data_IF_287371120720
#
_entry.id   IF_287371120720
#
_cell.length_a   1.000
_cell.length_b   1.000
_cell.length_c   1.000
_cell.angle_alpha   90.00
_cell.angle_beta   90.00
_cell.angle_gamma   90.00
#
_symmetry.space_group_name_H-M   'P 1'
#
loop_
_entity.id
_entity.type
_entity.pdbx_description
1 polymer ?
#
# COMPACT_ATOMS: atom_id res chain seq x y z
N UNK A 1 2.91 -10.84 -7.75
CA UNK A 1 2.25 -10.25 -8.31
C UNK A 1 2.47 -8.72 -8.68
N UNK A 2 2.65 -7.86 -9.16
CA UNK A 2 2.63 -6.70 -9.75
C UNK A 2 1.80 -5.92 -9.91
N UNK A 3 0.79 -5.84 -8.84
CA UNK A 3 -0.54 -5.16 -9.32
C UNK A 3 -0.49 -3.93 -10.52
N UNK A 4 -1.04 -3.91 -11.27
CA UNK A 4 -0.93 -2.91 -12.49
C UNK A 4 -1.67 -1.70 -12.07
N UNK A 5 -2.19 -1.29 -10.70
CA UNK A 5 -2.94 -0.44 -10.13
C UNK A 5 -2.07 0.31 -8.52
N UNK A 6 -1.77 1.29 -8.25
CA UNK A 6 -1.06 1.76 -7.33
C UNK A 6 -2.54 2.78 -6.33
N UNK A 7 -2.19 2.57 -4.94
CA UNK A 7 -3.28 3.30 -4.72
C UNK A 7 -2.36 4.36 -3.19
N UNK A 8 -2.82 5.05 -2.97
CA UNK A 8 -2.26 5.99 -2.13
C UNK A 8 -3.61 7.23 -1.42
N UNK A 9 -2.83 7.69 -0.19
CA UNK A 9 -3.96 8.62 0.27
C UNK A 9 -2.66 10.00 0.59
N UNK A 10 -3.58 10.99 0.09
CA UNK A 10 -2.47 12.69 0.71
C UNK A 10 -3.51 13.57 1.24
N UNK A 11 -3.42 14.09 2.15
CA UNK A 11 -4.50 15.03 2.88
C UNK A 11 -5.72 14.07 3.43
N UNK A 12 -7.02 14.46 2.61
CA UNK A 12 -8.55 13.99 2.68
C UNK A 12 -8.71 13.66 1.65
N UNK A 13 -8.01 13.34 0.40
CA UNK A 13 -8.09 12.75 -0.88
C UNK A 13 -7.40 11.00 -1.20
N UNK A 14 -7.96 9.91 -2.22
CA UNK A 14 -7.42 9.02 -2.43
C UNK A 14 -6.95 9.43 -3.65
N UNK A 15 -6.06 8.48 -4.02
CA UNK A 15 -5.65 8.02 -5.44
C UNK A 15 -5.63 7.11 -5.82
N UNK A 16 -5.74 6.71 -7.33
CA UNK A 16 -4.99 5.63 -7.86
C UNK A 16 -4.43 5.85 -9.07
N UNK A 17 -3.31 5.33 -9.34
CA UNK A 17 -2.85 5.21 -10.78
C UNK A 17 -2.88 3.54 -11.41
N UNK A 18 -3.59 3.64 -12.63
CA UNK A 18 -3.92 2.41 -13.25
C UNK A 18 -3.00 2.21 -14.35
N UNK A 19 -1.90 1.33 -14.82
CA UNK A 19 -1.36 1.09 -15.52
C UNK A 19 -2.04 0.35 -17.21
N UNK A 20 -2.10 0.75 -18.37
CA UNK A 20 -2.43 -0.01 -19.38
C UNK A 20 -1.51 -0.06 -20.44
N UNK A 21 -1.83 -0.97 -20.93
CA UNK A 21 -0.78 -0.79 -22.59
C UNK A 21 -2.21 -0.72 -23.86
N UNK A 22 -1.31 -0.02 -24.59
CA UNK A 22 -1.52 0.03 -26.24
C UNK A 22 -0.90 0.33 -27.30
N UNK A 23 -0.24 -0.62 -28.17
CA UNK A 23 0.26 -0.58 -28.74
C UNK A 23 1.89 -0.60 -28.48
N UNK A 24 1.62 -1.59 -27.54
CA UNK A 24 3.09 -2.09 -27.02
C UNK A 24 4.17 -0.39 -26.10
N UNK A 25 2.99 0.23 -25.91
CA UNK A 25 3.15 1.78 -24.70
C UNK A 25 2.95 1.91 -24.10
N UNK A 26 3.03 2.15 -22.91
CA UNK A 26 2.66 2.08 -21.59
C UNK A 26 2.00 2.91 -21.18
N UNK A 27 0.43 3.21 -20.81
CA UNK A 27 -0.13 4.40 -20.57
C UNK A 27 -0.68 4.58 -18.79
N UNK A 28 -1.12 5.15 -18.48
CA UNK A 28 -1.38 5.69 -16.69
C UNK A 28 -2.44 6.15 -16.56
N UNK A 29 -3.74 5.90 -16.19
CA UNK A 29 -4.53 6.53 -15.47
C UNK A 29 -4.65 6.91 -14.42
N UNK A 30 -4.56 8.21 -13.81
CA UNK A 30 -4.35 8.77 -12.56
C UNK A 30 -5.73 9.34 -12.33
N UNK A 31 -6.38 8.94 -11.37
CA UNK A 31 -7.36 8.88 -10.37
C UNK A 31 -7.55 10.11 -9.52
N UNK A 32 -8.17 10.96 -8.96
CA UNK A 32 -8.34 11.54 -8.22
C UNK A 32 -9.65 11.70 -7.59
N UNK A 33 -9.72 10.94 -6.10
CA UNK A 33 -10.94 11.24 -5.35
C UNK A 33 -11.43 12.06 -4.30
N UNK A 34 -12.42 12.69 -4.26
CA UNK A 34 -12.72 13.55 -2.81
C UNK A 34 -14.34 12.98 -2.67
N UNK A 35 -14.95 13.76 -1.46
CA UNK A 35 -15.83 13.09 -0.98
C UNK A 35 -16.93 13.47 -2.00
N UNK A 36 -16.83 14.69 -2.85
CA UNK A 36 -18.16 14.89 -3.74
C UNK A 36 -17.59 15.15 -5.17
N UNK A 37 -16.10 14.55 -5.53
CA UNK A 37 -15.75 14.99 -6.49
C UNK A 37 -14.40 13.59 -7.33
N UNK A 38 -15.00 13.20 -8.63
CA UNK A 38 -13.48 12.66 -9.26
C UNK A 38 -13.08 12.92 -10.17
N UNK A 39 -12.18 12.91 -10.91
CA UNK A 39 -10.98 13.63 -11.83
C UNK A 39 -10.40 12.47 -12.47
N UNK A 40 -10.09 12.70 -13.42
CA UNK A 40 -9.13 11.15 -14.35
C UNK A 40 -8.44 11.83 -15.37
N UNK A 41 -7.11 11.34 -14.91
CA UNK A 41 -6.22 11.94 -16.79
C UNK A 41 -5.64 10.79 -16.95
N UNK A 42 -5.04 10.61 -18.30
CA UNK A 42 -4.72 9.79 -18.71
C UNK A 42 -3.29 10.49 -18.82
N UNK A 43 -1.66 9.64 -18.76
CA UNK A 43 -0.70 10.23 -19.19
C UNK A 43 0.03 9.09 -19.73
N UNK A 44 1.02 9.92 -20.32
CA UNK A 44 2.32 9.26 -20.62
C UNK A 44 3.47 8.75 -19.90
N UNK A 45 4.16 7.45 -19.82
CA UNK A 45 5.08 7.02 -19.30
C UNK A 45 6.36 8.29 -18.83
N UNK A 46 6.72 9.05 -19.64
CA UNK A 46 7.05 10.28 -19.59
C UNK A 46 6.61 11.34 -18.61
N UNK A 47 5.33 11.65 -19.24
CA UNK A 47 4.28 12.37 -18.10
C UNK A 47 4.66 12.13 -16.95
N UNK A 48 4.43 10.77 -16.49
CA UNK A 48 4.08 10.55 -15.29
C UNK A 48 5.86 11.07 -14.44
N UNK A 49 6.87 9.94 -15.29
CA UNK A 49 8.42 10.58 -14.60
C UNK A 49 8.47 11.72 -14.46
N UNK A 50 7.98 12.70 -15.34
CA UNK A 50 8.38 14.45 -14.93
C UNK A 50 7.38 14.57 -13.79
N UNK A 51 6.26 14.35 -13.47
CA UNK A 51 5.02 14.44 -12.85
C UNK A 51 6.51 13.99 -11.22
N UNK A 52 6.76 12.60 -11.15
CA UNK A 52 7.52 12.36 -10.11
C UNK A 52 8.80 13.11 -9.80
N UNK A 53 9.57 13.91 -10.82
CA UNK A 53 10.86 14.83 -10.76
C UNK A 53 9.87 16.37 -10.39
N UNK A 54 8.70 16.87 -10.75
CA UNK A 54 8.50 17.76 -10.11
C UNK A 54 8.14 17.77 -9.19
N UNK A 55 7.65 16.74 -8.20
CA UNK A 55 7.19 16.32 -6.89
C UNK A 55 8.11 16.47 -6.07
N UNK A 56 8.76 15.95 -6.51
CA UNK A 56 10.69 15.81 -5.68
C UNK A 56 11.35 16.95 -5.41
N UNK A 57 11.54 17.94 -6.21
CA UNK A 57 12.09 19.26 -6.29
C UNK A 57 11.18 19.94 -5.75
N UNK A 58 9.44 19.77 -5.74
CA UNK A 58 8.47 20.95 -4.92
C UNK A 58 8.79 20.82 -3.88
N UNK A 59 9.42 19.44 -3.37
CA UNK A 59 10.13 18.91 -1.99
C UNK A 59 10.88 19.43 -1.25
N UNK A 60 11.90 19.97 -1.68
CA UNK A 60 13.11 20.40 -1.91
C UNK A 60 13.32 21.98 -0.65
N UNK A 61 12.40 22.62 -1.08
CA UNK A 61 12.25 23.65 -0.81
C UNK A 61 11.21 24.17 0.47
N UNK A 62 11.55 24.40 1.42
CA UNK A 62 10.66 24.67 2.98
C UNK A 62 9.71 25.96 2.99
N UNK A 63 10.11 26.91 1.86
CA UNK A 63 9.51 28.26 1.83
C UNK A 63 8.17 28.10 1.58
N UNK A 64 7.03 28.90 1.16
CA UNK A 64 5.91 29.38 0.86
C UNK A 64 5.92 30.05 -0.53
N UNK A 65 7.13 29.75 -1.46
CA UNK A 65 7.05 30.26 -2.67
C UNK A 65 6.39 29.70 -3.74
N UNK A 66 5.75 29.94 -4.67
CA UNK A 66 4.87 29.69 -5.65
C UNK A 66 6.12 29.39 -6.89
N UNK A 67 6.19 27.68 -7.69
CA UNK A 67 6.82 27.20 -8.24
C UNK A 67 6.04 26.75 -9.63
N UNK A 68 6.39 27.00 -10.64
CA UNK A 68 5.99 26.25 -11.91
C UNK A 68 6.86 25.49 -12.65
N UNK A 69 6.19 24.65 -13.25
CA UNK A 69 6.66 23.60 -14.48
C UNK A 69 5.89 23.92 -15.42
N UNK A 70 6.52 23.72 -16.50
CA UNK A 70 6.13 23.00 -17.94
C UNK A 70 6.20 22.10 -18.76
N UNK A 71 5.42 21.02 -19.36
CA UNK A 71 5.94 19.80 -20.06
C UNK A 71 4.94 19.71 -21.30
N UNK A 72 5.70 19.35 -22.76
CA UNK A 72 4.89 19.62 -23.64
C UNK A 72 5.31 18.06 -24.23
N UNK A 73 3.76 16.99 -24.35
CA UNK A 73 4.36 15.89 -24.60
C UNK A 73 3.34 16.04 -26.50
N UNK A 74 3.71 15.47 -27.13
CA UNK A 74 3.21 15.15 -28.29
C UNK A 74 1.44 15.41 -28.50
N UNK A 75 0.84 14.96 -27.61
CA UNK A 75 -0.93 15.38 -26.87
C UNK A 75 -1.54 15.60 -26.45
N UNK A 76 -0.64 16.44 -24.93
CA UNK A 76 -1.25 17.16 -24.41
C UNK A 76 0.40 18.30 -23.85
N UNK A 77 -0.53 19.32 -23.55
CA UNK A 77 0.72 20.47 -22.64
C UNK A 77 0.08 20.09 -21.18
N UNK A 78 1.33 19.74 -20.10
CA UNK A 78 1.30 19.56 -19.34
C UNK A 78 1.92 21.11 -18.33
N UNK A 79 1.13 21.37 -17.11
CA UNK A 79 1.30 22.24 -16.07
C UNK A 79 1.45 22.00 -14.80
N UNK A 80 2.78 21.52 -14.17
CA UNK A 80 3.01 21.65 -12.77
C UNK A 80 3.07 22.88 -12.04
N UNK A 81 2.16 22.96 -10.83
CA UNK A 81 2.35 23.97 -9.91
C UNK A 81 2.54 23.86 -8.39
N UNK A 82 3.27 24.07 -7.67
CA UNK A 82 3.71 24.34 -6.48
C UNK A 82 2.95 25.49 -6.00
N UNK A 83 1.75 25.67 -5.18
CA UNK A 83 0.93 26.56 -4.32
C UNK A 83 0.86 26.26 -3.15
N UNK A 84 0.36 27.54 -2.31
CA UNK A 84 -0.07 27.51 -0.82
C UNK A 84 -1.05 28.21 -0.82
N UNK A 85 -2.34 27.98 0.73
CA UNK A 85 -3.61 28.26 0.74
C UNK A 85 -3.17 28.32 2.02
N UNK A 86 -4.54 28.63 3.00
CA UNK A 86 -4.78 28.86 4.68
C UNK A 86 -4.92 26.96 5.47
N UNK A 87 -4.68 26.08 4.05
CA UNK A 87 -4.91 25.01 4.44
C UNK A 87 -3.75 23.87 4.10
N UNK A 88 -2.91 24.90 3.90
CA UNK A 88 -1.22 24.20 3.66
C UNK A 88 -0.99 24.52 1.69
N UNK A 89 0.29 23.57 1.55
CA UNK A 89 0.89 23.42 0.55
C UNK A 89 -0.04 22.83 -0.27
N UNK A 90 0.26 22.64 -1.52
CA UNK A 90 -0.68 21.67 -2.93
C UNK A 90 0.33 21.51 -3.94
N UNK A 91 0.21 20.81 -4.65
CA UNK A 91 0.99 20.33 -5.90
C UNK A 91 -0.50 20.47 -6.98
N UNK A 92 -0.36 21.38 -7.96
CA UNK A 92 -1.63 21.31 -8.93
C UNK A 92 -0.84 21.05 -10.52
N UNK A 93 -1.63 19.84 -10.79
CA UNK A 93 -1.51 19.23 -12.24
C UNK A 93 -2.00 19.53 -13.14
N UNK A 94 -1.88 20.03 -14.08
CA UNK A 94 -2.83 20.50 -15.11
C UNK A 94 -2.47 20.08 -16.36
N UNK A 95 -3.18 19.15 -16.77
CA UNK A 95 -3.29 18.59 -18.54
C UNK A 95 -4.77 19.65 -19.68
N UNK A 96 -3.90 19.94 -20.58
CA UNK A 96 -4.49 20.74 -21.75
C UNK A 96 -4.34 19.71 -23.05
N UNK A 97 -5.45 19.25 -23.38
CA UNK A 97 -5.55 18.21 -24.81
C UNK A 97 -6.69 19.22 -25.45
N UNK A 98 -6.04 19.80 -26.34
CA UNK A 98 -6.49 21.11 -27.03
C UNK A 98 -7.92 22.08 -26.29
N UNK A 99 -9.20 22.02 -26.21
CA UNK A 99 -9.61 22.54 -25.48
C UNK A 99 -10.03 21.52 -24.32
N UNK A 100 -9.79 20.61 -23.78
CA UNK A 100 -10.21 19.61 -22.76
C UNK A 100 -9.38 19.99 -21.53
N UNK A 101 -9.69 20.46 -20.11
CA UNK A 101 -9.27 20.90 -19.52
C UNK A 101 -9.19 19.78 -18.07
N UNK A 102 -8.17 19.34 -17.79
CA UNK A 102 -8.17 18.60 -16.29
C UNK A 102 -6.99 19.05 -14.89
N UNK A 103 -7.58 18.89 -14.18
CA UNK A 103 -6.57 19.53 -12.90
C UNK A 103 -6.46 18.26 -11.58
N UNK A 104 -5.52 18.11 -11.72
CA UNK A 104 -5.25 17.31 -10.42
C UNK A 104 -4.63 17.62 -9.20
N UNK A 105 -5.15 17.80 -7.71
CA UNK A 105 -4.81 18.50 -6.64
C UNK A 105 -3.94 17.38 -5.74
N UNK A 106 -2.45 17.55 -5.31
CA UNK A 106 -1.71 16.39 -4.73
C UNK A 106 -2.10 17.67 -3.63
N UNK A 107 -2.51 17.87 -1.88
CA UNK A 107 -1.82 18.54 -1.00
C UNK A 107 -0.46 17.76 -0.35
N UNK A 108 0.00 18.46 0.39
CA UNK A 108 0.98 17.68 1.50
C UNK A 108 0.53 17.24 2.15
N UNK A 109 0.85 16.38 2.87
CA UNK A 109 0.30 15.07 4.36
C UNK A 109 0.12 16.22 5.45
N UNK A 110 1.80 16.64 5.72
CA UNK A 110 1.79 17.24 6.88
C UNK A 110 2.47 18.97 6.48
N UNK A 111 2.45 19.48 7.33
CA UNK A 111 3.56 20.64 7.46
C UNK A 111 5.06 20.36 6.78
N UNK A 112 5.36 20.72 5.75
CA UNK A 112 6.53 20.89 5.13
C UNK A 112 6.66 19.00 5.37
N UNK A 113 6.37 17.97 4.98
CA UNK A 113 6.68 16.65 4.49
C UNK A 113 6.88 16.18 3.17
N UNK A 114 6.24 17.18 2.42
CA UNK A 114 6.42 17.07 0.71
C UNK A 114 6.29 16.05 0.12
N UNK A 115 6.51 15.35 -0.87
CA UNK A 115 5.29 14.70 -1.80
C UNK A 115 6.52 13.80 -2.11
N UNK A 116 7.98 13.43 -1.46
CA UNK A 116 9.17 12.40 -2.11
C UNK A 116 8.27 11.02 -2.15
N UNK A 117 7.86 11.05 -0.47
CA UNK A 117 7.01 9.45 -0.60
C UNK A 117 6.37 9.35 -1.55
N UNK A 118 5.68 10.19 -1.90
CA UNK A 118 4.52 10.27 -3.27
C UNK A 118 5.44 9.51 -4.43
N UNK A 119 5.89 10.52 -4.70
CA UNK A 119 7.05 10.48 -6.11
C UNK A 119 7.53 9.35 -5.73
N UNK A 120 8.11 8.96 -5.25
CA UNK A 120 9.11 7.42 -4.60
C UNK A 120 8.25 6.18 -5.15
N UNK A 121 6.87 6.58 -4.23
CA UNK A 121 5.92 5.39 -4.91
C UNK A 121 5.51 5.07 -6.39
N UNK A 122 5.29 6.13 -6.83
CA UNK A 122 4.68 6.23 -8.23
C UNK A 122 6.01 5.69 -9.40
N UNK A 123 7.48 6.10 -9.20
CA UNK A 123 8.80 6.13 -9.66
C UNK A 123 8.67 4.34 -9.75
N UNK A 124 8.63 4.09 -8.41
CA UNK A 124 8.82 2.59 -8.26
C UNK A 124 7.78 1.47 -9.07
N UNK A 125 6.46 2.06 -9.16
CA UNK A 125 5.64 1.88 -9.64
C UNK A 125 5.71 1.81 -11.38
N UNK A 126 6.63 3.20 -12.09
CA UNK A 126 6.80 2.95 -13.43
C UNK A 126 7.76 1.96 -13.84
N UNK A 127 9.14 2.07 -12.70
CA UNK A 127 9.96 1.16 -12.71
C UNK A 127 9.49 -0.48 -12.38
N UNK A 128 9.05 -1.00 -12.12
CA UNK A 128 8.07 -2.35 -11.77
C UNK A 128 7.42 -2.70 -13.41
N UNK A 129 8.09 -3.53 -13.73
CA UNK A 129 7.11 -3.85 -15.26
C UNK A 129 6.21 -4.95 -14.40
N UNK A 130 5.01 -5.25 -14.97
CA UNK A 130 4.30 -6.44 -14.58
C UNK A 130 5.52 -7.55 -15.36
N UNK A 131 6.27 -8.17 -14.09
CA UNK A 131 6.65 -9.36 -14.51
C UNK A 131 5.23 -10.45 -14.20
N UNK A 132 5.67 -11.13 -15.38
CA UNK A 132 4.73 -12.58 -15.65
C UNK A 132 5.45 -13.59 -14.76
N UNK A 133 5.24 -13.30 -13.18
CA UNK A 133 5.68 -14.28 -12.84
C UNK A 133 4.84 -15.63 -12.78
N UNK A 134 4.90 -16.61 -13.20
CA UNK A 134 4.44 -17.93 -13.17
C UNK A 134 4.74 -17.75 -11.48
N UNK A 135 3.59 -17.79 -11.04
CA UNK A 135 3.06 -17.68 -9.53
C UNK A 135 2.90 -19.66 -9.46
N UNK A 136 4.34 -19.75 -9.16
CA UNK A 136 3.95 -21.33 -9.00
C UNK A 136 3.27 -21.32 -7.46
N UNK A 137 1.76 -21.30 -7.78
CA UNK A 137 0.81 -21.04 -6.32
C UNK A 137 1.40 -21.96 -5.15
N UNK A 138 2.27 -20.79 -4.09
CA UNK A 138 2.49 -21.70 -3.17
C UNK A 138 1.46 -23.10 -2.88
N UNK A 139 1.59 -24.21 -3.06
CA UNK A 139 1.04 -24.87 -2.15
C UNK A 139 0.72 -24.93 -0.61
N UNK A 140 -0.41 -24.20 -0.81
CA UNK A 140 -0.58 -23.99 0.83
C UNK A 140 -0.86 -25.34 1.42
N UNK A 141 0.66 -25.82 1.89
CA UNK A 141 -0.29 -26.53 3.09
C UNK A 141 -0.85 -26.34 3.56
N UNK A 142 -1.95 -26.88 3.91
CA UNK A 142 -3.56 -27.07 4.51
C UNK A 142 -3.32 -27.61 6.19
N UNK A 143 -2.38 -27.98 6.07
CA UNK A 143 -1.92 -28.09 7.34
C UNK A 143 -0.99 -27.22 8.23
N UNK A 144 -0.57 -26.25 8.00
CA UNK A 144 0.13 -25.06 8.31
C UNK A 144 -0.22 -24.12 9.09
N UNK A 145 -0.69 -24.40 10.62
CA UNK A 145 -1.03 -23.32 11.62
C UNK A 145 -0.80 -22.29 11.56
N UNK A 146 -1.57 -21.23 12.09
CA UNK A 146 -1.20 -19.52 12.02
C UNK A 146 -0.27 -19.55 12.42
N UNK A 147 -0.03 -19.90 13.96
CA UNK A 147 1.13 -19.66 14.52
C UNK A 147 2.62 -20.07 14.16
N UNK A 148 2.64 -20.69 13.13
CA UNK A 148 4.09 -21.65 12.37
C UNK A 148 4.22 -20.77 11.03
N UNK A 149 3.06 -20.01 10.44
CA UNK A 149 2.84 -19.10 9.24
C UNK A 149 3.45 -17.53 9.82
N UNK A 150 3.15 -17.14 11.10
CA UNK A 150 3.62 -16.07 11.83
C UNK A 150 4.98 -16.03 11.80
N UNK A 151 5.71 -17.30 12.57
CA UNK A 151 7.11 -17.13 13.12
C UNK A 151 8.18 -17.23 12.30
N UNK A 152 7.80 -18.12 11.09
CA UNK A 152 8.31 -18.76 9.89
C UNK A 152 8.34 -17.62 8.71
N UNK A 153 7.51 -16.28 9.28
CA UNK A 153 7.38 -15.35 7.95
C UNK A 153 8.89 -14.23 8.47
N UNK A 154 9.94 -13.69 7.69
CA UNK A 154 10.40 -12.59 7.73
C UNK A 154 10.12 -11.24 8.25
N UNK A 155 8.97 -11.35 8.51
CA UNK A 155 8.65 -9.98 9.60
C UNK A 155 8.96 -10.29 10.77
N UNK A 156 9.31 -11.20 11.74
CA UNK A 156 9.93 -11.18 12.34
C UNK A 156 11.52 -11.70 12.33
N UNK A 157 12.28 -11.32 11.56
CA UNK A 157 14.23 -10.68 11.32
C UNK A 157 14.63 -10.03 12.62
N UNK A 158 14.89 -10.46 13.57
CA UNK A 158 15.47 -10.29 14.98
C UNK A 158 15.42 -11.31 15.83
N UNK A 159 16.37 -12.54 14.97
CA UNK A 159 16.76 -14.08 16.05
C UNK A 159 17.94 -14.42 15.19
N UNK A 160 19.08 -14.41 15.95
CA UNK A 160 20.11 -15.06 15.38
C UNK A 160 20.00 -16.67 14.50
N UNK A 161 20.57 -16.91 13.57
CA UNK A 161 20.64 -17.62 12.62
C UNK A 161 20.99 -19.01 13.50
N UNK A 162 20.06 -19.71 13.57
CA UNK A 162 20.91 -21.60 13.94
C UNK A 162 20.26 -22.22 12.46
N UNK A 163 21.13 -22.92 12.47
CA UNK A 163 21.69 -23.78 11.52
C UNK A 163 20.95 -24.98 11.79
N UNK A 164 20.46 -25.30 10.24
CA UNK A 164 19.74 -26.03 9.49
C UNK A 164 20.18 -27.72 9.98
N UNK A 165 19.61 -28.95 11.01
CA UNK A 165 20.53 -30.33 10.93
C UNK A 165 18.80 -31.15 10.92
N UNK A 166 18.92 -31.94 9.84
CA UNK A 166 18.02 -33.09 9.66
C UNK A 166 17.69 -33.71 10.39
N UNK A 167 15.75 -34.46 10.11
CA UNK A 167 15.39 -35.12 9.93
C UNK A 167 15.09 -35.81 11.35
N UNK A 168 13.52 -35.99 11.77
CA UNK A 168 12.74 -37.34 12.35
C UNK A 168 11.27 -36.93 12.00
N UNK A 169 10.40 -37.49 11.50
CA UNK A 169 9.08 -37.60 12.26
C UNK A 169 9.04 -37.73 13.57
N UNK A 170 8.35 -37.14 14.52
CA UNK A 170 7.95 -38.02 16.31
C UNK A 170 6.64 -37.69 16.77
N UNK A 171 5.58 -38.33 16.23
CA UNK A 171 4.67 -37.66 16.74
C UNK A 171 3.93 -37.53 17.73
N UNK A 172 3.31 -36.45 18.49
CA UNK A 172 1.86 -36.31 19.22
C UNK A 172 2.44 -36.32 21.24
N UNK A 173 3.14 -35.15 21.43
CA UNK A 173 2.35 -35.28 22.57
C UNK A 173 2.25 -33.60 22.93
N UNK A 174 1.14 -32.26 22.43
CA UNK A 174 1.42 -31.31 22.92
C UNK A 174 0.95 -30.88 24.67
N UNK A 175 2.37 -31.12 25.06
CA UNK A 175 1.72 -30.28 26.31
C UNK A 175 3.06 -29.59 26.05
N UNK A 176 3.13 -28.13 25.18
CA UNK A 176 3.96 -27.44 25.26
C UNK A 176 3.67 -26.37 26.21
N UNK A 177 4.18 -26.60 27.27
CA UNK A 177 4.43 -25.22 28.13
C UNK A 177 5.11 -23.89 27.24
N UNK A 178 3.94 -23.43 26.45
CA UNK A 178 4.71 -22.31 25.69
C UNK A 178 5.57 -20.98 26.46
N UNK A 179 6.34 -20.44 26.71
CA UNK A 179 7.25 -19.41 27.33
C UNK A 179 7.29 -18.12 26.64
N UNK A 180 6.23 -17.70 26.48
CA UNK A 180 5.92 -16.35 26.00
C UNK A 180 6.04 -15.31 26.26
N UNK A 181 7.31 -15.04 25.85
CA UNK A 181 8.08 -13.32 25.73
C UNK A 181 7.71 -13.25 24.40
N UNK A 182 7.16 -13.20 23.96
CA UNK A 182 7.35 -12.53 22.60
C UNK A 182 5.32 -12.03 22.50
N UNK A 183 5.60 -10.89 21.23
CA UNK A 183 4.33 -10.28 20.83
C UNK A 183 2.94 -11.47 20.89
N UNK A 184 3.28 -12.34 20.90
CA UNK A 184 1.85 -13.50 20.95
C UNK A 184 1.49 -14.11 22.38
N UNK A 185 2.48 -13.91 23.35
CA UNK A 185 2.49 -14.06 24.52
C UNK A 185 1.27 -12.77 24.99
N UNK A 186 1.10 -11.53 24.11
CA UNK A 186 0.39 -10.45 24.92
C UNK A 186 -1.21 -10.61 23.71
N UNK A 187 -1.19 -11.36 23.21
CA UNK A 187 -2.51 -11.51 22.00
C UNK A 187 -3.26 -12.61 22.69
N UNK A 188 -4.72 -12.49 22.96
CA UNK A 188 -5.78 -13.34 23.09
C UNK A 188 -5.82 -13.95 21.86
N UNK A 189 -5.60 -15.35 22.09
CA UNK A 189 -6.09 -16.16 20.84
C UNK A 189 -6.85 -17.49 21.99
N UNK A 190 -7.48 -18.03 21.26
CA UNK A 190 -8.55 -19.29 21.11
C UNK A 190 -8.30 -20.39 19.99
N UNK A 191 -8.87 -21.38 20.33
CA UNK A 191 -9.26 -22.20 19.56
C UNK A 191 -10.75 -23.00 19.23
N UNK A 192 -11.24 -23.34 18.11
CA UNK A 192 -12.20 -24.01 18.28
C UNK A 192 -12.33 -25.43 17.76
N UNK A 193 -13.25 -25.89 18.92
CA UNK A 193 -13.51 -27.10 19.54
C UNK A 193 -14.12 -27.76 17.89
N UNK A 194 -13.18 -28.96 17.76
CA UNK A 194 -12.92 -29.54 16.30
C UNK A 194 -14.15 -30.85 16.10
N UNK A 195 -14.90 -30.93 17.56
CA UNK A 195 -16.37 -32.01 17.58
C UNK A 195 -17.14 -31.25 17.06
N UNK A 196 -17.77 -29.55 17.30
CA UNK A 196 -18.80 -29.42 16.70
C UNK A 196 -18.69 -29.38 15.04
N UNK A 197 -19.74 -29.87 14.43
CA UNK A 197 -20.01 -29.90 12.86
C UNK A 197 -20.44 -28.19 12.07
N UNK A 198 -20.86 -27.08 13.21
CA UNK A 198 -21.45 -25.88 12.33
C UNK A 198 -20.36 -24.73 13.15
N UNK A 199 -19.71 -24.11 12.10
CA UNK A 199 -19.11 -23.07 12.44
C UNK A 199 -19.95 -22.02 13.17
N UNK A 200 -19.01 -21.38 14.30
CA UNK A 200 -19.37 -20.37 14.86
C UNK A 200 -19.92 -18.87 14.27
N UNK A 201 -20.75 -18.71 14.66
CA UNK A 201 -21.48 -17.16 13.92
C UNK A 201 -20.83 -16.50 14.63
N UNK A 202 -20.62 -15.31 13.57
CA UNK A 202 -20.06 -13.91 14.27
C UNK A 202 -20.35 -13.52 15.23
N UNK A 203 -21.86 -13.94 15.66
CA UNK A 203 -22.09 -13.02 17.16
C UNK A 203 -21.53 -14.07 17.95
N UNK A 204 -21.34 -15.18 17.64
CA UNK A 204 -20.80 -15.88 18.72
C UNK A 204 -19.32 -15.57 19.15
N UNK A 205 -18.39 -15.55 17.98
CA UNK A 205 -17.16 -15.29 18.00
C UNK A 205 -17.03 -13.83 18.82
N UNK A 206 -17.77 -13.15 18.65
CA UNK A 206 -17.55 -11.81 19.28
C UNK A 206 -17.91 -11.65 20.97
N UNK A 207 -18.92 -12.66 20.65
CA UNK A 207 -19.50 -12.81 22.43
C UNK A 207 -17.77 -13.48 23.39
N UNK A 208 -17.60 -14.72 22.60
CA UNK A 208 -16.45 -14.81 23.05
C UNK A 208 -15.40 -14.14 23.41
N UNK A 209 -15.01 -13.22 22.26
CA UNK A 209 -13.73 -12.82 22.12
C UNK A 209 -13.77 -11.56 23.51
N UNK A 210 -15.47 -11.19 23.81
CA UNK A 210 -15.18 -10.24 24.68
C UNK A 210 -14.96 -10.62 25.88
N UNK A 211 -15.90 -11.75 26.57
CA UNK A 211 -15.64 -12.56 27.09
C UNK A 211 -14.60 -13.08 27.82
N UNK A 212 -13.26 -13.15 27.15
CA UNK A 212 -12.49 -13.61 27.52
C UNK A 212 -11.35 -12.14 27.23
N UNK A 213 -11.27 -11.23 26.75
CA UNK A 213 -10.77 -9.68 27.12
C UNK A 213 -11.54 -9.45 28.42
N UNK A 214 -12.90 -9.84 29.26
CA UNK A 214 -12.85 -9.18 30.48
C UNK A 214 -12.64 -10.00 31.06
N UNK A 215 -12.24 -11.42 31.04
CA UNK A 215 -11.33 -12.55 31.94
C UNK A 215 -10.22 -12.24 31.84
N UNK A 216 -9.46 -11.61 31.02
CA UNK A 216 -8.33 -11.41 30.80
C UNK A 216 -7.44 -10.24 31.57
N UNK A 217 -8.70 -9.19 31.30
CA UNK A 217 -8.06 -7.43 31.80
C UNK A 217 -9.09 -6.97 32.59
N UNK A 218 -10.39 -7.51 33.21
CA UNK A 218 -11.52 -6.93 33.58
C UNK A 218 -12.80 -6.81 32.95
#
# INVERSE_FOLDING_TARGET
MGDNRIYFNQGFKSYDITRWTSNNVAWYDWVERSRKMRRRVTLSEKVLEWICFILREASSDQKNQVRRWRFKDLVAEFFGTRKHNSHGRYMSILSLKGEDRTVIIVPESDINAGWKSVAFKIQSFIKCSPQKEKTQSRTHDSKMSYVKAVTNRKWQSNSPDMVTTKGKEIGVNCEAKINDQGVLGRCIFGFFDKERAENPTLSEVRRWSSMVWKKAFG
#
